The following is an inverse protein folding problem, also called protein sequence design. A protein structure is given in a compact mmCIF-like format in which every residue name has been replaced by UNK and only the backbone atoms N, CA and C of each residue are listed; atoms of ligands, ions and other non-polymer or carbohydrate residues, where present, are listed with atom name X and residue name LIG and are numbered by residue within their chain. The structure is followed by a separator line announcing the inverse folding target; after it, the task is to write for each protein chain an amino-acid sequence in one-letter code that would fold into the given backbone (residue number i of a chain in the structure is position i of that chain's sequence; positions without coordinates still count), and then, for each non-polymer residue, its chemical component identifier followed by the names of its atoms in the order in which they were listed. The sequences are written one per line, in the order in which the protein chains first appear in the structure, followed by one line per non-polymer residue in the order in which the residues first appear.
data_IF_741137596735
#
_entry.id   IF_741137596735
#
_cell.length_a   1.000
_cell.length_b   1.000
_cell.length_c   1.000
_cell.angle_alpha   90.00
_cell.angle_beta   90.00
_cell.angle_gamma   90.00
#
_symmetry.space_group_name_H-M   'P 1'
#
loop_
_entity.id
_entity.type
_entity.pdbx_description
1 polymer ?
#
# COMPACT_ATOMS: atom_id res chain seq x y z
N UNK A 1 -27.52 26.93 -7.80
CA UNK A 1 -26.92 26.45 -6.84
C UNK A 1 -25.29 26.08 -7.39
N UNK A 2 -24.48 26.24 -7.21
CA UNK A 2 -23.13 25.79 -7.88
C UNK A 2 -23.11 24.91 -6.42
N UNK A 3 -22.89 23.68 -7.78
CA UNK A 3 -22.23 22.59 -6.57
C UNK A 3 -20.70 22.56 -6.79
N UNK A 4 -20.14 23.33 -4.99
CA UNK A 4 -18.99 23.11 -5.13
C UNK A 4 -18.26 21.77 -5.32
N UNK A 5 -17.36 21.22 -5.91
CA UNK A 5 -17.18 20.33 -6.54
C UNK A 5 -16.21 19.69 -4.40
N UNK A 6 -16.48 18.38 -4.47
CA UNK A 6 -16.07 18.26 -3.35
C UNK A 6 -14.66 17.81 -2.62
N UNK A 7 -14.33 18.97 -1.92
CA UNK A 7 -12.70 19.40 -1.73
C UNK A 7 -12.26 18.46 -0.78
N UNK A 8 -10.98 17.84 -0.49
CA UNK A 8 -10.40 16.81 0.52
C UNK A 8 -9.77 17.93 1.59
N UNK A 9 -9.80 18.04 3.00
CA UNK A 9 -9.22 18.45 3.82
C UNK A 9 -8.11 18.26 4.79
N UNK A 10 -7.28 18.37 4.97
CA UNK A 10 -6.20 17.77 6.15
C UNK A 10 -5.64 18.76 6.83
N UNK A 11 -5.17 18.28 8.17
CA UNK A 11 -3.91 19.42 8.80
C UNK A 11 -2.10 19.15 8.21
N UNK A 12 -1.86 19.85 8.00
CA UNK A 12 -0.28 19.83 7.55
C UNK A 12 0.41 20.35 8.73
N UNK A 13 1.55 19.50 8.61
CA UNK A 13 3.22 20.40 9.86
C UNK A 13 4.06 20.82 9.00
N UNK A 14 5.08 21.85 8.93
CA UNK A 14 6.00 21.89 8.38
C UNK A 14 6.88 22.70 9.45
N UNK A 15 8.33 22.03 9.55
CA UNK A 15 9.53 22.58 10.45
C UNK A 15 9.86 23.36 9.78
N UNK A 16 10.38 25.00 10.37
CA UNK A 16 10.36 26.19 9.95
C UNK A 16 11.69 25.92 10.24
N UNK A 17 12.93 25.94 9.42
CA UNK A 17 14.19 25.86 9.65
C UNK A 17 14.73 26.95 10.53
N UNK A 18 14.38 28.41 9.87
CA UNK A 18 14.72 29.59 10.50
C UNK A 18 14.28 30.25 11.50
N UNK A 19 12.95 29.78 11.97
CA UNK A 19 12.37 29.76 12.83
C UNK A 19 12.36 29.22 14.10
N UNK A 20 12.96 27.79 13.69
CA UNK A 20 13.20 27.02 14.41
C UNK A 20 11.58 26.31 15.17
N UNK A 21 10.48 26.43 14.58
CA UNK A 21 9.41 26.09 15.11
C UNK A 21 8.49 25.23 14.22
N UNK A 22 8.05 24.41 14.84
CA UNK A 22 6.56 23.97 13.98
C UNK A 22 5.42 24.41 13.61
N UNK A 23 5.09 24.51 12.16
CA UNK A 23 4.07 25.57 11.43
C UNK A 23 2.68 24.51 11.24
N UNK A 24 1.62 25.20 11.86
CA UNK A 24 0.51 23.90 10.97
C UNK A 24 -0.34 25.12 10.14
N UNK A 25 -0.80 23.88 9.18
CA UNK A 25 -1.68 24.75 8.13
C UNK A 25 -2.96 23.63 7.66
N UNK A 26 -4.38 24.32 6.97
CA UNK A 26 -4.93 23.75 6.57
C UNK A 26 -4.60 23.68 5.47
N UNK A 27 -4.91 22.28 4.68
CA UNK A 27 -4.37 22.28 3.33
C UNK A 27 -5.56 21.69 2.73
N UNK A 28 -6.36 22.29 2.06
CA UNK A 28 -7.35 21.95 0.85
C UNK A 28 -6.84 20.76 -0.41
N UNK A 29 -7.54 20.15 -1.10
CA UNK A 29 -7.20 18.77 -2.20
C UNK A 29 -8.68 19.40 -3.16
N UNK A 30 -8.32 19.51 -4.00
CA UNK A 30 -9.71 19.47 -4.99
C UNK A 30 -8.94 18.43 -6.06
N UNK A 31 -9.50 17.06 -6.12
CA UNK A 31 -9.85 16.20 -7.10
C UNK A 31 -10.18 16.22 -8.23
N UNK A 32 -10.74 17.07 -8.88
CA UNK A 32 -11.19 17.22 -10.16
C UNK A 32 -9.92 18.13 -10.98
N UNK A 33 -9.33 18.79 -10.40
CA UNK A 33 -8.28 19.27 -11.17
C UNK A 33 -6.99 19.17 -10.51
N UNK A 34 -6.63 18.60 -9.35
CA UNK A 34 -5.17 18.37 -8.97
C UNK A 34 -4.76 19.61 -7.58
N UNK A 35 -5.81 20.58 -7.88
CA UNK A 35 -5.02 22.01 -6.84
C UNK A 35 -5.17 22.10 -5.79
N UNK A 36 -4.58 22.39 -5.12
CA UNK A 36 -4.12 22.78 -4.12
C UNK A 36 -4.31 24.13 -3.19
N UNK A 37 -5.26 24.34 -2.10
CA UNK A 37 -4.91 26.06 -1.33
C UNK A 37 -4.21 25.56 0.28
N UNK A 38 -3.68 26.45 0.81
CA UNK A 38 -3.50 26.58 1.93
C UNK A 38 -3.93 27.51 2.61
N UNK A 39 -4.69 27.09 4.34
CA UNK A 39 -4.40 28.21 5.05
C UNK A 39 -3.77 28.25 6.63
N UNK A 40 -2.97 29.32 6.69
CA UNK A 40 -2.45 29.56 7.74
C UNK A 40 -3.88 29.67 9.06
N UNK A 41 -3.46 28.08 10.17
CA UNK A 41 -4.38 28.03 11.09
C UNK A 41 -4.13 29.35 12.24
N UNK A 42 -2.69 29.56 12.30
CA UNK A 42 -2.36 30.41 13.49
C UNK A 42 -2.70 32.04 13.45
N UNK A 43 -2.03 32.35 11.85
CA UNK A 43 -2.77 34.03 11.58
C UNK A 43 -3.88 34.06 10.99
N UNK A 44 -4.77 32.97 10.72
CA UNK A 44 -6.21 33.26 10.34
C UNK A 44 -6.10 33.85 9.23
N UNK A 45 -5.18 33.47 8.01
CA UNK A 45 -5.31 34.02 6.41
C UNK A 45 -5.00 32.97 5.71
N UNK A 46 -5.19 33.29 4.19
CA UNK A 46 -4.48 32.03 3.19
C UNK A 46 -2.92 32.64 3.15
N UNK A 47 -2.85 31.56 3.22
CA UNK A 47 -1.22 31.17 2.83
C UNK A 47 -0.77 30.30 1.45
N UNK A 48 -1.06 29.97 0.65
CA UNK A 48 -1.16 29.66 -0.79
C UNK A 48 -2.98 29.78 -1.38
N UNK A 49 -2.75 30.10 -2.25
CA UNK A 49 -3.98 30.68 -2.89
C UNK A 49 -3.98 29.19 -3.36
N UNK A 50 -5.22 29.12 -4.24
CA UNK A 50 -5.46 27.92 -5.00
C UNK A 50 -4.71 27.75 -6.46
N UNK A 51 -4.03 27.18 -6.31
CA UNK A 51 -2.57 26.67 -7.38
C UNK A 51 -2.88 24.99 -7.75
N UNK A 52 -3.18 24.65 -9.12
CA UNK A 52 -2.59 23.20 -9.82
C UNK A 52 -1.29 22.36 -9.52
N UNK A 53 -1.07 21.24 -8.32
CA UNK A 53 0.14 20.74 -8.59
C UNK A 53 -0.40 19.42 -9.04
N UNK A 54 -0.11 18.64 -10.03
CA UNK A 54 -0.32 17.52 -10.87
C UNK A 54 0.15 16.22 -10.18
N UNK A 55 1.52 16.85 -9.25
CA UNK A 55 2.46 16.21 -8.41
C UNK A 55 1.32 15.66 -6.98
N UNK A 56 1.20 16.23 -6.39
CA UNK A 56 0.37 15.37 -5.70
C UNK A 56 -1.22 15.08 -6.35
N UNK A 57 -1.34 13.73 -5.59
CA UNK A 57 -2.47 12.94 -6.33
C UNK A 57 -3.47 12.15 -5.15
N UNK A 58 -4.65 12.06 -4.93
CA UNK A 58 -5.49 11.57 -4.23
C UNK A 58 -4.70 10.48 -3.08
N UNK A 59 -3.63 9.62 -3.56
CA UNK A 59 -3.34 8.31 -3.12
C UNK A 59 -1.94 8.73 -2.79
N UNK A 60 -1.37 10.12 -2.25
CA UNK A 60 -0.27 10.38 -1.74
C UNK A 60 -0.74 10.73 -0.08
N UNK A 61 -2.06 11.41 -0.49
CA UNK A 61 -2.48 12.02 0.81
C UNK A 61 -3.19 11.32 1.84
N UNK A 62 -2.72 10.73 2.52
CA UNK A 62 -2.58 10.10 3.38
C UNK A 62 -2.63 10.91 5.19
N UNK A 63 -2.80 10.01 6.21
CA UNK A 63 -2.39 10.62 7.39
C UNK A 63 -0.33 9.66 7.66
N UNK A 64 0.52 10.49 7.94
CA UNK A 64 1.63 10.62 8.07
C UNK A 64 2.63 10.89 6.98
N UNK A 65 1.96 11.03 5.56
CA UNK A 65 2.91 11.08 4.25
C UNK A 65 3.41 12.21 4.32
N UNK A 66 4.47 12.63 3.74
CA UNK A 66 5.40 13.95 3.29
C UNK A 66 4.92 14.54 1.92
N UNK A 67 4.43 15.69 1.93
CA UNK A 67 4.13 15.78 0.58
C UNK A 67 5.21 17.47 0.11
N UNK A 68 5.53 17.85 -0.62
CA UNK A 68 6.47 18.78 -1.73
C UNK A 68 5.96 19.70 -1.87
N UNK A 69 5.75 21.13 -1.57
CA UNK A 69 4.83 22.16 -2.21
C UNK A 69 6.13 22.98 -2.40
N UNK A 70 6.32 23.48 -3.07
CA UNK A 70 7.17 24.60 -3.72
C UNK A 70 8.55 24.73 -2.83
N UNK A 71 9.34 23.24 -2.64
CA UNK A 71 10.21 23.01 -2.23
C UNK A 71 10.13 23.54 -0.92
N UNK A 72 9.20 22.95 0.04
CA UNK A 72 8.75 22.33 1.28
C UNK A 72 8.30 21.30 1.87
N UNK A 73 8.83 20.81 2.88
CA UNK A 73 8.11 19.43 3.07
C UNK A 73 6.89 19.66 4.35
N UNK A 74 6.22 19.04 4.02
CA UNK A 74 4.81 18.89 4.64
C UNK A 74 3.94 17.86 5.17
N UNK A 75 4.10 17.55 6.07
CA UNK A 75 3.74 16.20 6.78
C UNK A 75 2.17 16.23 6.68
N UNK A 76 1.25 15.51 7.30
CA UNK A 76 0.21 15.09 7.00
C UNK A 76 -0.05 14.53 8.69
N UNK A 77 -0.46 15.61 9.05
CA UNK A 77 -0.58 15.04 10.75
C UNK A 77 -2.62 14.41 11.22
N UNK A 78 -3.63 15.45 10.78
CA UNK A 78 -5.24 14.56 11.02
C UNK A 78 -5.59 15.25 9.68
N UNK A 79 -6.86 14.42 9.74
CA UNK A 79 -7.93 14.79 8.84
C UNK A 79 -8.69 16.14 9.41
N UNK A 80 -8.54 17.19 8.59
CA UNK A 80 -9.68 18.28 8.84
C UNK A 80 -10.92 18.33 9.45
N UNK A 81 -11.98 17.60 8.82
CA UNK A 81 -13.48 17.15 8.51
C UNK A 81 -13.74 15.44 8.54
N UNK A 82 -14.75 15.55 9.16
CA UNK A 82 -14.93 14.26 8.70
C UNK A 82 -15.39 13.60 7.76
N UNK A 83 -15.92 14.58 6.71
CA UNK A 83 -16.15 14.28 5.16
C UNK A 83 -14.94 14.04 4.38
N UNK A 84 -13.96 14.48 4.90
CA UNK A 84 -12.65 14.00 4.08
C UNK A 84 -11.77 12.69 4.85
N UNK A 85 -11.95 12.47 5.74
CA UNK A 85 -12.23 11.13 6.90
C UNK A 85 -12.82 9.73 6.26
N UNK A 86 -13.82 9.99 5.95
CA UNK A 86 -14.78 8.95 5.58
C UNK A 86 -14.59 9.08 3.99
N UNK A 87 -14.56 9.83 3.21
CA UNK A 87 -14.08 9.91 2.12
C UNK A 87 -12.61 8.90 1.61
N UNK A 88 -11.98 8.80 2.20
CA UNK A 88 -10.29 8.29 2.51
C UNK A 88 -10.61 7.22 3.12
N UNK A 89 -11.36 7.05 3.83
CA UNK A 89 -11.28 6.05 4.81
C UNK A 89 -12.49 4.89 3.59
N UNK A 90 -13.36 5.07 2.82
CA UNK A 90 -14.20 4.35 1.65
C UNK A 90 -13.17 4.33 1.04
N UNK A 91 -12.13 5.40 0.83
CA UNK A 91 -11.20 5.29 -0.40
C UNK A 91 -10.10 3.86 -0.78
N UNK A 92 -9.81 3.62 0.70
CA UNK A 92 -8.84 2.91 0.69
C UNK A 92 -9.20 1.80 1.93
N UNK A 93 -9.25 0.81 1.68
CA UNK A 93 -9.54 -0.41 1.57
C UNK A 93 -8.06 -1.24 1.77
N UNK A 94 -7.91 -2.17 2.65
CA UNK A 94 -6.83 -3.14 2.82
C UNK A 94 -7.17 -4.31 2.33
N UNK A 95 -6.60 -5.38 1.56
CA UNK A 95 -6.90 -6.43 1.56
C UNK A 95 -5.12 -7.47 1.25
N UNK A 96 -5.37 -8.84 2.22
CA UNK A 96 -3.84 -9.22 2.40
C UNK A 96 -3.77 -10.54 0.91
N UNK A 97 -2.73 -10.42 0.26
CA UNK A 97 -2.17 -11.54 -0.13
C UNK A 97 -1.18 -12.51 -0.24
N UNK A 98 -1.19 -13.79 -0.54
CA UNK A 98 0.04 -14.46 0.04
C UNK A 98 0.31 -15.06 -1.72
N UNK A 99 1.62 -14.88 -2.03
CA UNK A 99 2.00 -15.63 -3.61
C UNK A 99 2.82 -16.97 -2.74
N UNK A 100 2.00 -17.97 -3.22
CA UNK A 100 2.14 -19.36 -2.97
C UNK A 100 3.64 -19.83 -3.26
N UNK A 101 4.20 -21.21 -3.05
CA UNK A 101 5.79 -21.12 -3.75
C UNK A 101 5.83 -21.97 -5.21
N UNK A 102 4.18 -22.39 -5.99
CA UNK A 102 4.65 -22.10 -7.41
C UNK A 102 4.85 -21.52 -8.09
N UNK A 103 4.43 -20.06 -8.03
CA UNK A 103 4.74 -19.11 -8.08
C UNK A 103 6.37 -18.23 -7.98
N UNK A 104 6.83 -18.81 -7.02
CA UNK A 104 8.13 -18.07 -6.70
C UNK A 104 8.66 -17.53 -7.80
N UNK A 105 8.77 -18.14 -8.87
CA UNK A 105 9.77 -17.40 -10.04
C UNK A 105 9.14 -16.06 -10.71
N UNK A 106 7.73 -16.24 -10.33
CA UNK A 106 6.75 -15.21 -11.48
C UNK A 106 6.85 -14.23 -9.99
N UNK A 107 7.09 -14.21 -8.65
CA UNK A 107 7.00 -13.07 -7.50
C UNK A 107 6.83 -11.80 -8.23
N UNK A 108 8.25 -11.30 -8.79
CA UNK A 108 8.12 -9.46 -9.72
C UNK A 108 7.40 -9.16 -10.61
N UNK A 109 6.78 -10.56 -11.68
CA UNK A 109 5.97 -9.85 -12.47
C UNK A 109 4.42 -9.61 -11.60
N UNK A 110 4.11 -10.84 -10.68
CA UNK A 110 2.78 -10.61 -10.07
C UNK A 110 3.26 -9.48 -9.26
N UNK A 111 4.26 -8.84 -8.66
CA UNK A 111 4.00 -7.59 -7.93
C UNK A 111 3.78 -6.24 -9.46
N UNK A 112 4.71 -5.97 -10.07
CA UNK A 112 4.48 -5.58 -11.18
C UNK A 112 2.73 -5.06 -11.52
N UNK A 113 2.10 -6.52 -12.01
CA UNK A 113 0.91 -6.74 -12.12
C UNK A 113 0.18 -6.04 -11.58
N UNK A 114 0.25 -6.36 -9.81
CA UNK A 114 -0.42 -5.37 -8.52
C UNK A 114 -0.48 -4.00 -8.73
N UNK A 115 1.19 -3.72 -9.00
CA UNK A 115 1.23 -1.94 -9.26
C UNK A 115 0.71 -1.59 -10.59
N UNK A 116 0.60 -2.25 -11.58
CA UNK A 116 0.14 -1.18 -13.22
C UNK A 116 -1.22 -1.46 -12.86
N UNK A 117 -1.79 -2.49 -11.57
CA UNK A 117 -3.17 -2.15 -11.50
C UNK A 117 -3.88 -1.08 -10.46
N UNK A 118 -3.09 -0.32 -9.95
CA UNK A 118 -3.18 0.67 -9.21
C UNK A 118 -3.24 0.40 -7.54
N UNK A 119 -2.55 -0.50 -7.11
CA UNK A 119 -2.91 -1.26 -5.96
C UNK A 119 -1.39 -0.31 -5.00
N UNK A 120 -1.32 -0.05 -4.22
CA UNK A 120 0.04 0.44 -3.43
C UNK A 120 0.10 -1.03 -2.74
N UNK A 121 1.44 -1.09 -2.25
CA UNK A 121 1.88 -2.53 -1.45
C UNK A 121 2.27 -1.46 0.06
N UNK A 122 1.53 -1.65 0.95
CA UNK A 122 1.89 -1.00 2.56
C UNK A 122 3.02 -1.92 3.15
N UNK A 123 3.06 -3.59 2.87
CA UNK A 123 4.01 -3.79 3.45
C UNK A 123 4.39 -5.47 2.20
N UNK A 124 5.48 -5.97 2.29
CA UNK A 124 5.64 -7.50 2.12
C UNK A 124 6.95 -8.13 2.61
N UNK A 125 6.50 -9.02 2.76
CA UNK A 125 7.47 -10.26 4.14
C UNK A 125 7.32 -11.44 3.12
N UNK A 126 8.68 -12.26 3.16
CA UNK A 126 8.97 -13.57 3.00
C UNK A 126 9.06 -14.34 4.12
N UNK A 127 8.26 -15.51 4.43
CA UNK A 127 8.16 -16.32 5.37
C UNK A 127 8.37 -17.51 4.87
N UNK A 128 8.97 -18.63 5.89
CA UNK A 128 8.65 -19.89 5.45
C UNK A 128 7.94 -20.62 6.64
N UNK A 129 6.58 -20.91 6.53
CA UNK A 129 5.52 -21.63 7.09
C UNK A 129 6.05 -22.53 8.14
N UNK A 130 5.89 -22.24 9.58
CA UNK A 130 5.99 -24.20 10.31
C UNK A 130 4.70 -24.30 10.63
N UNK A 131 4.40 -25.99 10.35
CA UNK A 131 3.21 -26.65 10.33
C UNK A 131 2.52 -25.92 11.08
N UNK A 132 2.28 -25.84 12.36
CA UNK A 132 1.91 -24.64 13.66
C UNK A 132 0.91 -23.39 13.27
N UNK A 133 2.30 -23.29 11.89
CA UNK A 133 1.24 -21.30 11.73
C UNK A 133 0.49 -21.27 10.55
N UNK A 134 1.33 -22.44 9.63
CA UNK A 134 -0.03 -22.61 8.55
C UNK A 134 -1.55 -23.58 9.13
N UNK A 135 -1.35 -23.93 10.21
CA UNK A 135 -2.62 -24.46 10.65
C UNK A 135 -3.29 -23.38 11.33
N UNK A 136 -2.77 -22.31 11.73
CA UNK A 136 -3.47 -21.11 12.47
C UNK A 136 -3.77 -20.49 11.20
N UNK A 137 -3.22 -19.99 9.91
CA UNK A 137 -3.67 -19.64 9.01
C UNK A 137 -4.69 -20.00 8.02
N UNK A 138 -4.72 -21.09 8.43
CA UNK A 138 -5.80 -21.77 7.55
C UNK A 138 -7.34 -21.31 8.26
N UNK A 139 -7.18 -21.96 9.73
CA UNK A 139 -8.17 -21.40 10.58
C UNK A 139 -8.38 -20.08 10.07
N UNK A 140 -7.85 -19.02 10.29
CA UNK A 140 -8.19 -17.63 9.79
C UNK A 140 -8.98 -17.20 8.80
N UNK A 141 -7.84 -17.98 7.36
CA UNK A 141 -8.39 -17.74 6.03
C UNK A 141 -10.23 -18.56 5.88
N UNK A 142 -10.12 -19.87 6.62
CA UNK A 142 -10.99 -20.56 6.56
C UNK A 142 -11.80 -20.90 5.02
N UNK A 143 -11.00 -21.23 4.29
CA UNK A 143 -11.07 -22.23 2.74
C UNK A 143 -10.23 -23.12 2.53
N UNK A 144 -10.70 -24.11 2.10
CA UNK A 144 -10.06 -25.37 1.31
C UNK A 144 -9.49 -24.99 0.02
N UNK A 145 -9.17 -24.51 -0.21
CA UNK A 145 -8.95 -23.58 -1.64
C UNK A 145 -7.07 -24.38 -1.98
N UNK A 146 -6.48 -23.94 -0.20
CA UNK A 146 -4.93 -24.24 -0.31
C UNK A 146 -4.76 -25.67 0.70
N UNK A 147 -3.68 -26.52 0.04
CA UNK A 147 -3.70 -27.32 0.73
C UNK A 147 -2.51 -27.34 1.87
N UNK A 148 -2.64 -27.42 3.49
CA UNK A 148 -1.58 -27.31 4.38
C UNK A 148 0.01 -27.20 4.00
N UNK A 149 0.05 -28.79 3.27
CA UNK A 149 1.10 -29.26 2.67
C UNK A 149 1.73 -28.17 1.68
N UNK A 150 1.21 -27.56 0.73
CA UNK A 150 1.99 -26.56 -0.01
C UNK A 150 1.87 -25.17 0.84
N UNK A 151 1.64 -24.79 1.53
CA UNK A 151 1.93 -23.52 2.13
C UNK A 151 3.01 -24.01 3.31
N UNK A 152 3.14 -25.24 3.43
CA UNK A 152 4.42 -25.44 4.33
C UNK A 152 5.46 -25.87 3.74
N UNK A 153 5.83 -26.22 2.24
CA UNK A 153 6.70 -26.64 1.51
C UNK A 153 7.77 -25.82 1.15
N UNK A 154 7.92 -24.36 1.14
CA UNK A 154 8.78 -23.86 0.73
C UNK A 154 8.15 -22.00 1.80
N UNK A 155 8.95 -21.43 0.95
CA UNK A 155 8.60 -19.38 1.22
C UNK A 155 7.38 -19.06 0.58
N UNK A 156 6.80 -18.53 1.49
CA UNK A 156 5.81 -17.30 0.64
C UNK A 156 5.75 -16.48 1.30
N UNK A 157 5.33 -15.65 0.01
CA UNK A 157 5.32 -13.83 0.13
C UNK A 157 3.90 -13.31 0.55
N UNK A 158 4.10 -12.19 1.67
CA UNK A 158 2.83 -12.18 2.45
C UNK A 158 2.53 -10.45 2.18
N UNK A 159 1.28 -10.04 1.32
CA UNK A 159 1.51 -8.42 0.81
C UNK A 159 0.51 -7.74 1.69
N UNK A 160 0.35 -6.83 2.18
CA UNK A 160 -0.76 -6.22 2.31
C UNK A 160 -0.99 -4.67 1.17
N UNK A 161 -2.10 -4.94 0.43
CA UNK A 161 -2.28 -4.57 -0.54
C UNK A 161 -3.16 -3.28 -0.04
N UNK A 162 -3.22 -2.09 -1.14
CA UNK A 162 -4.51 -1.27 -0.32
C UNK A 162 -4.75 -0.34 -1.74
N UNK A 163 -6.11 -0.19 -1.93
CA UNK A 163 -6.51 0.38 -2.96
C UNK A 163 -7.93 0.76 -2.65
N UNK A 164 -8.68 1.26 -3.23
CA UNK A 164 -10.23 1.65 -3.00
C UNK A 164 -10.72 -0.05 -3.53
N UNK A 165 -11.85 -0.33 -2.54
CA UNK A 165 -12.45 -1.99 -2.93
C UNK A 165 -11.30 -2.81 -2.79
N UNK A 166 -10.28 -2.48 -2.12
CA UNK A 166 -9.12 -3.47 -2.53
C UNK A 166 -9.28 -4.95 -2.65
N UNK A 167 -10.04 -5.71 -1.57
CA UNK A 167 -10.86 -7.21 -1.51
C UNK A 167 -11.48 -7.35 -3.14
N UNK A 168 -12.25 -6.74 -3.82
CA UNK A 168 -13.17 -7.35 -4.89
C UNK A 168 -12.24 -7.01 -6.00
N UNK A 169 -11.46 -5.88 -6.11
CA UNK A 169 -10.50 -5.83 -7.48
C UNK A 169 -9.38 -6.39 -7.17
N UNK A 170 -8.76 -6.99 -6.44
CA UNK A 170 -7.78 -8.07 -6.20
C UNK A 170 -8.19 -9.30 -6.73
N UNK A 171 -9.07 -9.86 -6.46
CA UNK A 171 -9.95 -11.05 -6.87
C UNK A 171 -10.30 -11.23 -8.50
N UNK A 172 -10.96 -9.77 -8.93
CA UNK A 172 -10.78 -10.05 -10.12
C UNK A 172 -9.23 -9.97 -10.85
N UNK A 173 -8.17 -9.34 -10.69
CA UNK A 173 -7.48 -9.61 -10.91
C UNK A 173 -6.43 -10.69 -10.94
N UNK A 174 -6.82 -11.33 -9.73
CA UNK A 174 -6.03 -13.00 -9.63
C UNK A 174 -6.83 -13.70 -10.66
N UNK A 175 -8.07 -13.65 -10.68
CA UNK A 175 -9.05 -14.75 -11.87
C UNK A 175 -8.41 -14.27 -13.28
N UNK A 176 -8.87 -13.09 -13.47
CA UNK A 176 -8.20 -12.52 -15.35
C UNK A 176 -6.81 -12.53 -15.70
N UNK A 177 -6.08 -12.30 -14.79
CA UNK A 177 -4.90 -12.17 -15.18
C UNK A 177 -3.59 -12.63 -14.16
N UNK A 178 -3.78 -13.19 -13.25
CA UNK A 178 -2.63 -13.64 -12.55
C UNK A 178 -2.56 -15.31 -12.38
N UNK A 179 -4.07 -15.81 -12.46
CA UNK A 179 -4.08 -16.95 -12.82
C UNK A 179 -3.63 -17.35 -14.38
N UNK A 180 -3.49 -16.87 -14.82
CA UNK A 180 -3.23 -17.10 -16.23
C UNK A 180 -1.82 -16.76 -16.52
N UNK A 181 -1.14 -16.35 -16.13
CA UNK A 181 0.66 -15.74 -15.72
C UNK A 181 1.50 -16.92 -15.35
N UNK A 182 0.88 -17.52 -14.30
CA UNK A 182 1.82 -18.58 -13.72
C UNK A 182 1.08 -19.87 -14.32
N UNK A 183 1.95 -20.99 -14.72
CA UNK A 183 1.24 -22.07 -15.21
C UNK A 183 1.37 -23.62 -14.79
N UNK A 184 1.99 -23.61 -13.51
CA UNK A 184 2.23 -24.59 -12.36
C UNK A 184 1.44 -24.41 -11.25
N UNK A 185 0.22 -24.98 -10.88
CA UNK A 185 -0.32 -24.97 -9.68
C UNK A 185 -1.14 -23.19 -9.58
N UNK A 186 -1.66 -22.85 -8.25
CA UNK A 186 -1.87 -21.47 -7.75
C UNK A 186 -1.15 -21.08 -7.83
N UNK A 187 -1.45 -19.56 -8.02
CA UNK A 187 -0.38 -18.61 -7.93
C UNK A 187 -0.02 -18.01 -6.65
N UNK A 188 -1.18 -17.62 -6.54
CA UNK A 188 -1.71 -16.62 -5.13
C UNK A 188 -2.62 -16.67 -4.63
N UNK A 189 -3.09 -16.68 -2.93
CA UNK A 189 -4.33 -16.35 -2.71
C UNK A 189 -4.94 -15.28 -2.42
N UNK A 190 -5.97 -14.82 -1.87
CA UNK A 190 -6.57 -13.36 -1.31
C UNK A 190 -7.32 -13.45 -0.12
N UNK A 191 -7.14 -12.43 0.58
CA UNK A 191 -9.00 -12.24 1.36
C UNK A 191 -10.06 -12.34 0.78
N UNK A 192 -11.16 -13.18 1.22
CA UNK A 192 -12.19 -12.74 1.05
C UNK A 192 -13.01 -12.06 1.41
N UNK A 193 -12.91 -11.14 2.52
CA UNK A 193 -13.51 -10.11 2.89
C UNK A 193 -12.75 -8.94 3.66
N UNK A 194 -13.02 -8.16 4.07
CA UNK A 194 -12.07 -7.34 4.49
C UNK A 194 -11.76 -7.14 6.26
N UNK A 195 -12.57 -7.86 6.79
CA UNK A 195 -12.37 -8.45 8.07
C UNK A 195 -11.71 -9.65 8.24
N UNK A 196 -11.45 -11.05 7.21
CA UNK A 196 -10.71 -11.74 7.12
C UNK A 196 -9.37 -11.08 6.74
N UNK A 197 -9.29 -9.86 5.67
CA UNK A 197 -8.30 -9.24 5.74
C UNK A 197 -7.65 -8.67 6.78
N UNK A 198 -8.11 -8.11 7.40
CA UNK A 198 -7.54 -7.34 8.84
C UNK A 198 -6.69 -8.60 9.67
N UNK A 199 -7.47 -9.88 9.70
CA UNK A 199 -6.76 -10.68 10.70
C UNK A 199 -5.66 -11.54 10.22
N UNK A 200 -5.77 -11.45 8.79
CA UNK A 200 -4.50 -12.67 7.77
C UNK A 200 -3.30 -11.30 8.17
N UNK A 201 -3.68 -10.00 7.59
CA UNK A 201 -2.39 -9.12 7.91
C UNK A 201 -1.65 -8.88 9.00
N UNK A 202 -2.73 -8.83 10.62
CA UNK A 202 -2.22 -9.01 11.81
C UNK A 202 -1.72 -10.54 11.89
N UNK A 203 -2.18 -10.93 11.90
CA UNK A 203 -1.46 -12.64 11.53
C UNK A 203 -0.10 -12.55 11.45
N UNK A 204 -0.28 -12.86 9.86
CA UNK A 204 0.96 -12.74 9.13
C UNK A 204 2.49 -11.88 9.32
N UNK A 205 1.96 -10.51 9.47
CA UNK A 205 2.67 -9.75 9.73
C UNK A 205 3.15 -9.98 11.39
N UNK A 206 2.90 -10.15 11.86
CA UNK A 206 3.14 -10.22 13.75
C UNK A 206 4.11 -11.77 13.54
N UNK A 207 4.07 -12.61 12.49
CA UNK A 207 5.02 -13.50 12.58
C UNK A 207 6.05 -13.52 12.62
N UNK A 208 7.49 -14.27 13.32
CA UNK A 208 8.79 -13.52 13.78
C UNK A 208 9.38 -14.29 12.24
N UNK A 209 10.40 -13.57 11.54
CA UNK A 209 11.40 -14.15 10.69
C UNK A 209 12.63 -14.41 11.25
N UNK A 210 12.88 -15.94 11.11
CA UNK A 210 14.48 -16.23 11.18
C UNK A 210 14.97 -15.99 10.12
N UNK A 211 15.65 -15.17 9.43
CA UNK A 211 16.57 -14.93 8.11
C UNK A 211 18.16 -16.07 8.33
N UNK A 212 17.62 -17.27 7.27
CA UNK A 212 19.25 -17.70 7.33
C UNK A 212 20.44 -17.00 6.32
N UNK A 213 21.25 -16.42 7.54
CA UNK A 213 22.12 -15.68 6.99
C UNK A 213 23.26 -16.70 6.72
N UNK A 214 23.32 -17.60 6.10
CA UNK A 214 24.56 -18.42 5.53
C UNK A 214 24.40 -18.57 4.08
N UNK A 215 25.59 -17.96 3.33
CA UNK A 215 25.66 -17.81 1.96
C UNK A 215 24.86 -17.21 1.31
N UNK A 216 24.46 -15.94 1.60
CA UNK A 216 23.88 -15.11 1.20
C UNK A 216 24.18 -13.07 0.99
N UNK A 217 23.84 -12.25 0.07
CA UNK A 217 23.92 -11.35 0.39
C UNK A 217 23.25 -10.47 0.76
N UNK A 218 23.20 -9.00 1.28
CA UNK A 218 22.13 -7.97 1.10
C UNK A 218 22.07 -7.36 0.04
N UNK A 219 20.52 -7.11 -0.43
CA UNK A 219 20.89 -6.26 -1.60
C UNK A 219 19.34 -5.28 -0.97
N UNK A 220 19.42 -4.29 -1.23
CA UNK A 220 18.70 -3.02 -0.83
C UNK A 220 18.24 -2.20 -2.42
N UNK A 221 16.53 -2.28 -2.45
CA UNK A 221 15.91 -1.52 -3.38
C UNK A 221 15.73 -0.39 -2.36
N UNK A 222 16.32 0.95 -3.73
CA UNK A 222 15.75 1.96 -3.40
C UNK A 222 14.45 3.00 -2.91
N UNK A 223 14.18 3.67 -2.22
CA UNK A 223 12.89 4.10 -2.48
C UNK A 223 12.28 4.63 -3.75
N UNK A 224 12.92 5.69 -4.82
CA UNK A 224 12.80 5.93 -6.19
C UNK A 224 12.69 4.75 -6.69
N UNK A 225 12.95 3.56 -6.74
CA UNK A 225 12.49 2.29 -7.48
C UNK A 225 11.02 2.18 -7.12
N UNK A 226 10.84 2.23 -5.68
CA UNK A 226 9.57 1.31 -5.64
C UNK A 226 8.21 2.76 -6.14
N UNK A 227 9.12 3.80 -5.92
CA UNK A 227 7.99 4.95 -6.23
C UNK A 227 7.47 4.61 -8.05
N UNK A 228 8.93 4.37 -8.42
CA UNK A 228 8.80 4.45 -10.13
C UNK A 228 8.18 2.92 -10.67
N UNK A 229 7.45 2.15 -9.78
CA UNK A 229 6.48 0.68 -9.62
C UNK A 229 7.83 -0.25 -10.24
N UNK A 230 9.02 0.08 -10.14
CA UNK A 230 9.97 -1.00 -10.86
C UNK A 230 10.71 -2.16 -10.32
N UNK A 231 9.81 -2.32 -8.71
CA UNK A 231 10.58 -3.14 -7.73
C UNK A 231 10.33 -4.58 -8.52
N UNK A 232 9.21 -4.75 -8.94
CA UNK A 232 8.91 -6.14 -9.47
C UNK A 232 9.74 -6.47 -10.87
N UNK A 233 10.16 -5.57 -11.46
CA UNK A 233 10.97 -6.04 -12.66
C UNK A 233 12.40 -6.43 -12.18
N UNK A 234 13.02 -5.60 -10.74
CA UNK A 234 13.86 -5.79 -10.75
C UNK A 234 14.50 -7.06 -9.67
N UNK A 235 12.74 -7.31 -9.06
CA UNK A 235 13.00 -8.77 -8.38
C UNK A 235 13.04 -9.50 -9.50
N UNK A 236 12.39 -10.02 -10.59
CA UNK A 236 12.54 -10.27 -11.84
C UNK A 236 13.69 -10.95 -12.11
N UNK A 237 14.62 -10.03 -12.57
CA UNK A 237 15.76 -10.08 -13.03
C UNK A 237 17.10 -10.77 -12.10
N UNK A 238 16.98 -10.26 -10.63
CA UNK A 238 17.74 -11.02 -9.30
C UNK A 238 17.28 -12.88 -9.24
N UNK A 239 15.76 -13.16 -9.77
CA UNK A 239 15.99 -14.48 -9.74
C UNK A 239 15.96 -15.37 -11.06
N UNK A 240 16.49 -14.52 -12.46
CA UNK A 240 16.59 -14.98 -13.40
C UNK A 240 18.09 -15.41 -13.59
N UNK A 241 18.93 -14.24 -12.77
CA UNK A 241 20.77 -14.52 -12.96
C UNK A 241 21.01 -15.44 -11.85
#
# INVERSE_FOLDING_TARGET
MSMTSPRLSFIVEHYDTLAQMIKKYQLFYYPEDCSIEMYDIKNLRIFLKRIINPEIISSTLYLGSEITIYSRQYKIIAYADEFTKKALEEMRTSTFAMILPPAYMSIGNIIDIIQNNGFAISKLKMNKLSTKEVLNYLKIHNTNEVSPELLGSDYVVGMELVKANAVAELKKILTEVISKSVKEGPAMICSEDENMAYQEIKYYFSLKHQPQLSNCSLLVIKPHIIEEGKAGKLIDIILTE
#
